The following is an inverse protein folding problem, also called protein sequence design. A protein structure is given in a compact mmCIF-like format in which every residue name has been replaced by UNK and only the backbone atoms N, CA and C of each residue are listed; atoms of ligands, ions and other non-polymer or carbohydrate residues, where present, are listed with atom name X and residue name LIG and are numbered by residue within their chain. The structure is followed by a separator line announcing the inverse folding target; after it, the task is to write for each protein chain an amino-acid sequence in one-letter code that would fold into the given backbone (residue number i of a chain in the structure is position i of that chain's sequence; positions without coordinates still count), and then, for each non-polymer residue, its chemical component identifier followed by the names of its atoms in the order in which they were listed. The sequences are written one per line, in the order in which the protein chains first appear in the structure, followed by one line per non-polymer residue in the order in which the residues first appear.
data_IF_659870229442
#
_entry.id   IF_659870229442
#
_cell.length_a   1.000
_cell.length_b   1.000
_cell.length_c   1.000
_cell.angle_alpha   90.00
_cell.angle_beta   90.00
_cell.angle_gamma   90.00
#
_symmetry.space_group_name_H-M   'P 1'
#
loop_
_entity.id
_entity.type
_entity.pdbx_description
1 polymer ?
#
# COMPACT_ATOMS: atom_id res chain seq x y z
N UNK A 1 12.75 30.14 7.41
CA UNK A 1 11.98 31.61 7.00
C UNK A 1 11.97 31.47 5.45
N UNK A 2 10.78 32.06 4.25
CA UNK A 2 11.21 32.17 3.51
C UNK A 2 10.49 33.88 3.38
N UNK A 3 11.23 34.63 2.67
CA UNK A 3 11.38 36.20 2.40
C UNK A 3 11.28 36.56 3.69
N UNK A 4 12.37 36.42 5.27
CA UNK A 4 12.57 37.03 6.00
C UNK A 4 11.26 37.17 7.19
N UNK A 5 10.04 36.26 6.87
CA UNK A 5 8.74 35.76 7.68
C UNK A 5 8.56 34.30 7.72
N UNK A 6 8.15 33.85 9.33
CA UNK A 6 7.34 33.14 9.66
C UNK A 6 6.95 32.30 8.81
N UNK A 7 7.75 30.96 7.59
CA UNK A 7 6.32 30.43 7.09
C UNK A 7 5.39 29.98 7.89
N UNK A 8 4.50 29.92 7.51
CA UNK A 8 3.44 28.81 7.96
C UNK A 8 3.11 27.64 7.55
N UNK A 9 3.78 26.48 8.66
CA UNK A 9 3.31 25.23 8.69
C UNK A 9 2.28 24.63 7.28
N UNK A 10 2.87 24.05 6.63
CA UNK A 10 2.18 23.27 5.36
C UNK A 10 2.00 23.65 4.40
N UNK A 11 2.96 25.07 3.69
CA UNK A 11 2.93 25.42 2.61
C UNK A 11 3.46 24.61 2.04
N UNK A 12 3.18 24.18 0.65
CA UNK A 12 3.63 23.38 -1.04
C UNK A 12 3.22 24.08 -1.49
N UNK A 13 4.29 24.15 -2.54
CA UNK A 13 3.70 24.75 -4.12
C UNK A 13 4.10 23.36 -4.80
N UNK A 14 3.05 23.00 -5.69
CA UNK A 14 3.34 21.84 -5.87
C UNK A 14 3.43 22.28 -7.71
N UNK A 15 3.73 21.94 -8.48
CA UNK A 15 4.00 21.73 -9.57
C UNK A 15 2.47 21.73 -10.71
N UNK A 16 2.17 22.12 -11.76
CA UNK A 16 0.41 21.28 -11.93
C UNK A 16 1.04 20.12 -12.52
N UNK A 17 -0.28 19.51 -12.95
CA UNK A 17 0.09 17.72 -13.46
C UNK A 17 0.51 17.99 -15.04
N UNK A 18 1.46 16.70 -14.97
CA UNK A 18 1.63 16.99 -16.56
C UNK A 18 0.73 15.70 -17.39
N UNK A 19 0.34 16.34 -18.61
CA UNK A 19 -0.74 16.00 -19.51
C UNK A 19 -0.28 14.71 -19.81
N UNK A 20 -1.59 13.67 -19.53
CA UNK A 20 -1.20 12.09 -19.75
C UNK A 20 -1.02 11.55 -21.00
N UNK A 21 -0.27 10.55 -20.65
CA UNK A 21 0.50 9.96 -21.77
C UNK A 21 0.28 8.45 -22.13
N UNK A 22 -1.06 8.47 -22.53
CA UNK A 22 -1.80 7.24 -23.20
C UNK A 22 -0.68 6.09 -23.30
N UNK A 23 0.04 6.32 -24.47
CA UNK A 23 0.84 5.56 -25.03
C UNK A 23 1.99 4.70 -23.87
N UNK A 24 2.53 5.52 -23.22
CA UNK A 24 3.29 5.48 -21.77
C UNK A 24 3.00 4.43 -20.88
N UNK A 25 1.41 4.90 -20.34
CA UNK A 25 0.80 4.40 -19.71
C UNK A 25 0.21 2.40 -19.81
N UNK A 26 -0.05 2.33 -21.37
CA UNK A 26 0.27 1.33 -21.86
C UNK A 26 1.31 0.49 -21.85
N UNK A 27 2.38 0.56 -22.14
CA UNK A 27 3.53 0.10 -22.21
C UNK A 27 3.71 -0.40 -20.88
N UNK A 28 3.25 0.54 -20.05
CA UNK A 28 3.82 0.57 -18.43
C UNK A 28 3.19 -1.16 -18.00
N UNK A 29 2.00 -0.82 -18.22
CA UNK A 29 0.61 -2.26 -18.10
C UNK A 29 1.34 -3.26 -18.78
N UNK A 30 1.81 -2.98 -19.77
CA UNK A 30 2.41 -4.21 -20.45
C UNK A 30 3.60 -4.79 -19.64
N UNK A 31 4.53 -4.20 -19.68
CA UNK A 31 5.96 -4.31 -19.11
C UNK A 31 5.23 -5.26 -17.65
N UNK A 32 4.53 -4.30 -16.86
CA UNK A 32 4.16 -5.06 -15.38
C UNK A 32 3.53 -6.65 -15.33
N UNK A 33 2.85 -6.63 -16.65
CA UNK A 33 2.00 -8.11 -16.84
C UNK A 33 3.60 -8.93 -17.14
N UNK A 34 4.22 -8.64 -17.96
CA UNK A 34 5.49 -9.54 -18.55
C UNK A 34 6.71 -9.66 -16.85
N UNK A 35 6.39 -8.74 -16.51
CA UNK A 35 7.54 -9.21 -15.52
C UNK A 35 7.03 -9.87 -14.21
N UNK A 36 5.80 -9.60 -13.60
CA UNK A 36 5.44 -9.52 -12.34
C UNK A 36 3.88 -10.46 -12.71
N UNK A 37 3.57 -10.79 -13.90
CA UNK A 37 2.77 -11.48 -14.47
C UNK A 37 2.82 -13.19 -14.08
N UNK A 38 1.53 -13.53 -13.03
CA UNK A 38 1.56 -15.24 -12.40
C UNK A 38 -0.04 -15.56 -13.33
N UNK A 39 0.15 -16.75 -13.44
CA UNK A 39 -1.12 -17.64 -13.69
C UNK A 39 -2.10 -17.10 -12.61
N UNK A 40 -3.17 -16.92 -12.81
CA UNK A 40 -4.66 -16.54 -11.74
C UNK A 40 -4.41 -17.51 -11.10
N UNK A 41 -4.46 -19.17 -11.57
CA UNK A 41 -5.11 -20.25 -10.50
C UNK A 41 -4.01 -20.37 -9.70
N UNK A 42 -2.88 -20.03 -9.78
CA UNK A 42 -1.48 -19.94 -8.69
C UNK A 42 -1.69 -18.76 -7.56
N UNK A 43 -1.66 -17.83 -8.27
CA UNK A 43 -1.99 -16.59 -7.27
C UNK A 43 -3.48 -16.84 -6.27
N UNK A 44 -4.64 -17.50 -6.93
CA UNK A 44 -6.11 -17.65 -6.06
C UNK A 44 -5.34 -18.56 -5.25
N UNK A 45 -4.65 -19.72 -5.44
CA UNK A 45 -3.94 -20.97 -4.30
C UNK A 45 -3.55 -20.58 -2.88
N UNK A 46 -2.26 -19.63 -3.47
CA UNK A 46 -1.97 -18.81 -2.70
C UNK A 46 -2.65 -17.85 -1.58
N UNK A 47 -3.23 -17.16 -2.21
CA UNK A 47 -4.39 -16.41 -1.15
C UNK A 47 -5.13 -17.24 -0.36
N UNK A 48 -5.53 -18.12 -1.29
CA UNK A 48 -6.74 -18.81 -0.39
C UNK A 48 -6.22 -19.89 0.83
N UNK A 49 -4.42 -20.13 0.85
CA UNK A 49 -3.19 -20.80 1.56
C UNK A 49 -3.02 -19.35 2.63
N UNK A 50 -2.73 -18.38 2.04
CA UNK A 50 -2.48 -16.68 2.88
C UNK A 50 -3.33 -16.50 3.70
N UNK A 51 -4.73 -16.61 2.88
CA UNK A 51 -5.55 -15.44 3.52
C UNK A 51 -6.06 -16.38 5.04
N UNK A 52 -5.82 -17.09 5.50
CA UNK A 52 -6.24 -17.64 7.43
C UNK A 52 -7.33 -17.04 7.46
N UNK A 53 -8.41 -17.55 6.69
CA UNK A 53 -10.08 -16.91 7.15
C UNK A 53 -9.97 -17.64 8.43
N UNK A 54 -9.97 -17.26 9.36
CA UNK A 54 -10.44 -17.82 10.79
C UNK A 54 -9.48 -18.57 11.81
N UNK A 55 -7.89 -18.37 11.44
CA UNK A 55 -6.90 -19.55 12.49
C UNK A 55 -6.02 -17.76 13.65
N UNK A 56 -6.55 -16.85 13.82
CA UNK A 56 -5.86 -16.34 14.93
C UNK A 56 -7.09 -15.84 15.92
N UNK A 57 -7.93 -16.22 16.56
CA UNK A 57 -8.92 -15.61 17.70
C UNK A 57 -9.45 -16.61 18.32
N UNK A 58 -8.33 -17.26 18.78
CA UNK A 58 -8.54 -18.88 19.97
C UNK A 58 -6.72 -18.35 20.58
N UNK A 59 -6.93 -18.04 22.28
CA UNK A 59 -5.64 -18.29 23.00
C UNK A 59 -5.22 -16.88 22.96
N UNK A 60 -5.59 -16.24 23.36
CA UNK A 60 -4.69 -14.96 24.47
C UNK A 60 -5.52 -15.58 26.12
N UNK A 61 -4.50 -15.96 26.58
CA UNK A 61 -4.89 -16.46 28.07
C UNK A 61 -5.11 -15.11 28.93
N UNK A 62 -6.03 -15.14 29.67
CA UNK A 62 -6.28 -14.47 30.90
C UNK A 62 -4.88 -13.70 31.86
N UNK A 63 -4.77 -12.17 31.46
CA UNK A 63 -3.99 -11.54 32.04
C UNK A 63 -4.43 -10.91 33.35
N UNK A 64 -4.66 -11.91 34.56
CA UNK A 64 -4.76 -10.89 35.69
C UNK A 64 -3.97 -10.54 36.34
N UNK A 65 -3.54 -8.89 36.71
CA UNK A 65 -2.81 -8.60 37.76
C UNK A 65 -3.70 -8.26 38.60
N UNK A 66 -2.82 -8.95 39.80
CA UNK A 66 -3.19 -8.44 41.17
C UNK A 66 -2.08 -7.45 41.61
N UNK A 67 -2.78 -5.83 41.99
CA UNK A 67 -2.30 -5.03 42.94
C UNK A 67 -2.90 -3.79 42.65
N UNK A 68 -3.52 -3.50 43.36
CA UNK A 68 -3.45 -2.31 44.16
C UNK A 68 -4.61 -2.09 45.33
#
# INVERSE_FOLDING_TARGET
MIDNTAAKPFNLKVLPPEKPNVELAKKIKELSRLKYGRDRRVVEAEIMERAQLGSSAAASPSMSEPSA
#
